data_IF_349120012540
#
_entry.id   IF_349120012540
#
_cell.length_a   1.000
_cell.length_b   1.000
_cell.length_c   1.000
_cell.angle_alpha   90.00
_cell.angle_beta   90.00
_cell.angle_gamma   90.00
#
_symmetry.space_group_name_H-M   'P 1'
#
loop_
_entity.id
_entity.type
_entity.pdbx_description
1 polymer ?
#
# COMPACT_ATOMS: atom_id res chain seq x y z
N UNK A 1 -2.34 -22.19 -13.81
CA UNK A 1 -1.64 -22.60 -12.81
C UNK A 1 -0.88 -22.02 -11.99
N UNK A 2 -0.89 -21.56 -10.71
CA UNK A 2 -0.18 -20.74 -10.11
C UNK A 2 -0.43 -20.75 -8.30
N UNK A 3 0.55 -21.03 -7.88
CA UNK A 3 -0.02 -22.14 -6.63
C UNK A 3 1.69 -21.59 -5.42
N UNK A 4 1.56 -20.52 -4.88
CA UNK A 4 2.18 -20.49 -3.79
C UNK A 4 1.57 -19.81 -2.80
N UNK A 5 1.45 -21.20 -1.86
CA UNK A 5 0.42 -21.39 -0.71
C UNK A 5 -0.36 -22.28 -0.25
N UNK A 6 -0.35 -22.94 -1.41
CA UNK A 6 -1.03 -24.54 -1.44
C UNK A 6 -2.55 -24.48 -0.88
N UNK A 7 -3.25 -23.08 -1.03
CA UNK A 7 -4.92 -22.94 -0.71
C UNK A 7 -5.34 -22.88 -2.21
N UNK A 8 -6.12 -24.42 -3.00
CA UNK A 8 -7.02 -23.98 -4.03
C UNK A 8 -8.16 -23.73 -3.83
N UNK A 9 -8.04 -22.27 -3.57
CA UNK A 9 -9.42 -21.81 -3.38
C UNK A 9 -9.53 -21.99 -5.46
N UNK A 10 -10.76 -22.94 -5.85
CA UNK A 10 -10.66 -23.20 -7.09
C UNK A 10 -10.95 -22.34 -8.28
N UNK A 11 -11.28 -22.37 -9.41
CA UNK A 11 -11.29 -21.49 -10.52
C UNK A 11 -11.64 -19.92 -10.69
N UNK A 12 -12.19 -19.43 -9.61
CA UNK A 12 -12.91 -18.27 -9.04
C UNK A 12 -12.23 -17.55 -8.25
N UNK A 13 -10.60 -18.05 -8.01
CA UNK A 13 -9.82 -16.97 -7.09
C UNK A 13 -9.76 -15.39 -7.12
N UNK A 14 -10.36 -15.16 -8.58
CA UNK A 14 -10.76 -13.68 -8.56
C UNK A 14 -11.66 -13.03 -8.05
N UNK A 15 -12.45 -13.53 -7.69
CA UNK A 15 -13.98 -12.90 -7.10
C UNK A 15 -13.72 -12.65 -5.91
N UNK A 16 -12.69 -12.69 -4.86
CA UNK A 16 -12.60 -13.54 -3.84
C UNK A 16 -11.60 -11.72 -3.50
N UNK A 17 -10.34 -12.18 -4.78
CA UNK A 17 -9.24 -10.80 -4.56
C UNK A 17 -9.99 -9.56 -5.06
N UNK A 18 -10.84 -9.35 -5.97
CA UNK A 18 -11.66 -8.21 -6.33
C UNK A 18 -12.30 -7.37 -5.30
N UNK A 19 -13.14 -7.90 -4.50
CA UNK A 19 -13.71 -6.88 -3.04
C UNK A 19 -12.64 -6.71 -2.23
N UNK A 20 -11.73 -7.39 -2.20
CA UNK A 20 -11.25 -7.00 -1.29
C UNK A 20 -9.76 -5.90 -1.22
N UNK A 21 -9.52 -6.17 -2.84
CA UNK A 21 -8.70 -4.82 -3.41
C UNK A 21 -10.07 -3.75 -3.40
N UNK A 22 -11.27 -3.61 -3.56
CA UNK A 22 -12.08 -2.74 -3.37
C UNK A 22 -12.42 -1.68 -2.53
N UNK A 23 -12.66 -2.78 -1.02
CA UNK A 23 -12.07 -2.35 0.43
C UNK A 23 -11.00 -1.41 0.91
N UNK A 24 -9.77 -2.15 0.11
CA UNK A 24 -8.51 -1.90 0.60
C UNK A 24 -8.64 -0.14 -0.18
N UNK A 25 -9.41 0.00 -1.54
CA UNK A 25 -8.99 1.39 -2.63
C UNK A 25 -9.70 2.16 -1.39
N UNK A 26 -10.74 1.91 -0.98
CA UNK A 26 -11.64 2.77 -0.22
C UNK A 26 -11.30 3.19 1.29
N UNK A 27 -10.49 2.71 1.99
CA UNK A 27 -9.80 2.83 2.97
C UNK A 27 -8.72 3.49 2.60
N UNK A 28 -8.27 3.65 1.76
CA UNK A 28 -7.00 4.07 1.45
C UNK A 28 -7.68 5.79 1.19
N UNK A 29 -8.55 5.50 0.35
CA UNK A 29 -9.37 7.04 -0.44
C UNK A 29 -9.67 7.85 0.79
N UNK A 30 -10.20 7.53 2.47
CA UNK A 30 -10.73 7.24 3.61
C UNK A 30 -9.11 8.03 4.35
N UNK A 31 -8.43 7.55 4.07
CA UNK A 31 -7.03 7.53 4.46
C UNK A 31 -6.63 9.31 3.77
N UNK A 32 -6.64 8.84 2.40
CA UNK A 32 -6.50 10.21 1.51
C UNK A 32 -6.61 11.65 2.10
N UNK A 33 -8.25 11.75 2.18
CA UNK A 33 -9.41 12.71 2.66
C UNK A 33 -9.03 13.41 4.22
N UNK A 34 -8.24 12.05 5.14
CA UNK A 34 -7.97 12.32 6.43
C UNK A 34 -6.66 13.38 6.62
N UNK A 35 -5.57 12.75 5.32
CA UNK A 35 -4.62 13.48 5.21
C UNK A 35 -4.69 14.84 5.42
N UNK A 36 -3.52 15.58 6.53
CA UNK A 36 -3.33 17.12 6.32
C UNK A 36 -2.50 17.74 5.09
N UNK A 37 -3.30 18.54 4.12
CA UNK A 37 -3.15 19.11 2.63
C UNK A 37 -1.09 19.19 2.79
N UNK A 38 -0.66 19.41 3.88
CA UNK A 38 0.64 19.48 4.41
C UNK A 38 1.30 18.82 4.11
N UNK A 39 1.17 17.30 4.88
CA UNK A 39 1.91 16.17 4.43
C UNK A 39 2.03 15.49 3.25
N UNK A 40 2.64 15.92 2.75
CA UNK A 40 3.15 15.73 0.90
C UNK A 40 3.64 14.13 1.68
N UNK A 41 4.31 13.70 2.30
CA UNK A 41 5.23 12.43 2.18
C UNK A 41 3.61 11.51 2.27
N UNK A 42 2.38 11.43 3.46
CA UNK A 42 1.60 10.61 3.06
C UNK A 42 0.52 11.00 2.06
N UNK A 43 0.46 11.87 1.70
CA UNK A 43 -0.07 12.32 0.18
C UNK A 43 0.39 11.75 -0.93
N UNK A 44 1.82 11.38 -1.39
CA UNK A 44 2.50 10.81 -2.24
C UNK A 44 2.36 9.34 -2.10
N UNK A 45 2.14 8.97 -0.68
CA UNK A 45 2.55 7.55 -0.28
C UNK A 45 1.34 6.80 -0.41
N UNK A 46 0.34 7.18 -0.19
CA UNK A 46 -1.15 6.56 -0.02
C UNK A 46 -1.56 6.98 -1.87
N UNK A 47 -1.23 8.14 -2.24
CA UNK A 47 -1.24 8.06 -3.92
C UNK A 47 -0.69 6.99 -4.84
N UNK A 48 0.62 6.37 -4.73
CA UNK A 48 1.39 5.74 -4.94
C UNK A 48 0.21 3.63 -4.88
N UNK A 49 0.54 3.91 -3.73
CA UNK A 49 -0.92 2.64 -3.16
C UNK A 49 -1.92 2.31 -3.92
N UNK A 50 -2.71 3.47 -3.87
CA UNK A 50 -3.53 3.53 -5.03
C UNK A 50 -3.25 3.48 -6.27
N UNK A 51 -2.59 4.32 -7.05
CA UNK A 51 -2.18 4.01 -7.94
C UNK A 51 -2.30 2.64 -8.60
N UNK A 52 -1.16 1.66 -7.79
CA UNK A 52 -0.58 0.17 -8.00
C UNK A 52 -1.97 -0.97 -8.01
N UNK A 53 -2.93 -0.06 -6.29
CA UNK A 53 -4.05 -1.31 -6.56
C UNK A 53 -5.54 -1.02 -7.53
N UNK A 54 -5.31 -0.06 -8.10
CA UNK A 54 -5.74 0.60 -9.13
C UNK A 54 -5.69 -0.07 -10.82
N UNK A 55 -4.18 -0.02 -11.03
CA UNK A 55 -3.56 -0.87 -11.71
C UNK A 55 -4.02 -3.01 -12.08
N UNK A 56 -3.75 -2.89 -10.57
CA UNK A 56 -3.79 -4.39 -9.96
C UNK A 56 -5.78 -4.74 -10.38
N UNK A 57 -6.56 -3.95 -10.25
CA UNK A 57 -7.92 -3.78 -9.99
C UNK A 57 -8.44 -4.22 -11.78
N UNK A 58 -7.65 -3.07 -12.58
CA UNK A 58 -8.33 -2.84 -13.70
C UNK A 58 -7.92 -4.20 -14.58
N UNK A 59 -6.62 -4.90 -14.21
CA UNK A 59 -5.89 -5.55 -15.01
C UNK A 59 -6.87 -7.08 -14.53
N UNK A 60 -7.53 -7.63 -13.47
CA UNK A 60 -7.97 -8.36 -12.97
C UNK A 60 -9.62 -8.29 -13.55
N UNK A 61 -10.26 -7.11 -13.91
CA UNK A 61 -11.39 -6.97 -14.70
C UNK A 61 -11.62 -6.94 -16.66
N UNK A 62 -9.85 -6.47 -16.39
CA UNK A 62 -9.76 -6.38 -18.31
C UNK A 62 -9.13 -7.67 -18.73
N UNK A 63 -8.79 -8.90 -18.20
CA UNK A 63 -8.43 -10.19 -18.47
C UNK A 63 -8.73 -11.35 -17.77
N UNK A 64 -9.65 -12.09 -18.40
CA UNK A 64 -10.74 -12.68 -17.55
C UNK A 64 -9.16 -14.23 -17.07
N UNK A 65 -7.93 -14.34 -17.26
CA UNK A 65 -7.15 -14.94 -17.03
C UNK A 65 -6.21 -14.78 -15.84
N UNK A 66 -6.59 -13.41 -15.33
CA UNK A 66 -5.82 -12.64 -14.04
C UNK A 66 -5.50 -11.28 -14.62
N UNK A 67 -4.63 -11.02 -13.25
CA UNK A 67 -3.26 -9.42 -13.40
C UNK A 67 -2.95 -9.56 -14.85
N UNK A 68 -2.81 -8.60 -15.40
CA UNK A 68 -1.80 -8.42 -16.47
C UNK A 68 0.02 -8.36 -16.26
N UNK A 69 -0.12 -9.42 -16.55
CA UNK A 69 1.59 -9.62 -15.88
C UNK A 69 2.26 -8.84 -17.81
N UNK A 70 2.33 -7.81 -17.76
CA UNK A 70 2.80 -6.61 -18.24
C UNK A 70 4.57 -7.10 -18.46
N UNK A 71 5.34 -7.66 -17.63
CA UNK A 71 6.39 -8.58 -17.90
C UNK A 71 6.44 -10.29 -17.48
N UNK A 72 5.75 -11.02 -18.89
CA UNK A 72 6.13 -12.23 -18.98
C UNK A 72 7.10 -13.13 -18.05
N UNK A 73 6.84 -13.96 -18.33
CA UNK A 73 7.87 -14.70 -17.63
C UNK A 73 9.67 -14.17 -18.29
N UNK A 74 9.95 -13.91 -17.88
CA UNK A 74 11.51 -13.37 -18.78
C UNK A 74 12.18 -15.03 -17.99
N UNK A 75 12.55 -15.88 -19.33
CA UNK A 75 13.00 -17.40 -19.27
C UNK A 75 14.57 -16.78 -19.31
N UNK A 76 15.27 -16.68 -18.70
CA UNK A 76 16.96 -16.61 -18.08
C UNK A 76 17.80 -17.68 -18.07
N UNK A 77 17.08 -18.75 -18.79
CA UNK A 77 17.51 -20.06 -18.60
C UNK A 77 18.19 -20.45 -17.52
N UNK A 78 17.95 -20.18 -15.92
CA UNK A 78 18.33 -20.51 -15.12
C UNK A 78 17.82 -20.55 -13.69
N UNK A 79 16.37 -19.57 -14.06
CA UNK A 79 15.70 -19.42 -12.80
C UNK A 79 13.73 -19.11 -12.72
N UNK A 80 12.98 -18.96 -12.79
CA UNK A 80 11.65 -18.17 -13.04
C UNK A 80 11.70 -17.14 -12.18
N UNK A 81 11.90 -15.94 -12.52
CA UNK A 81 11.53 -14.91 -12.02
C UNK A 81 10.32 -14.84 -11.81
N UNK A 82 9.70 -14.07 -10.38
CA UNK A 82 8.77 -13.68 -9.92
C UNK A 82 7.71 -12.82 -10.77
N UNK A 83 7.25 -12.99 -11.02
CA UNK A 83 6.29 -11.61 -11.69
C UNK A 83 6.04 -10.59 -10.85
N UNK A 84 7.12 -9.41 -11.20
CA UNK A 84 6.93 -8.41 -10.42
C UNK A 84 6.57 -6.85 -11.81
N UNK A 85 4.77 -6.89 -10.96
CA UNK A 85 4.41 -5.76 -11.39
C UNK A 85 4.69 -4.58 -11.14
N UNK A 86 4.74 -3.44 -11.80
CA UNK A 86 4.54 -1.95 -11.92
C UNK A 86 3.70 -1.54 -10.68
N UNK A 87 2.33 -2.08 -10.61
CA UNK A 87 1.53 -1.98 -9.75
C UNK A 87 2.00 -2.65 -8.66
N UNK A 88 2.73 -3.42 -8.50
CA UNK A 88 3.38 -4.17 -6.54
C UNK A 88 4.52 -3.30 -6.52
N UNK A 89 5.38 -2.93 -7.41
CA UNK A 89 6.55 -1.87 -6.73
C UNK A 89 5.84 -0.62 -6.77
N UNK A 90 4.67 -0.39 -6.94
CA UNK A 90 4.13 0.79 -6.31
C UNK A 90 3.59 0.95 -4.85
N UNK A 91 2.77 -0.41 -5.34
CA UNK A 91 1.97 -0.94 -3.66
C UNK A 91 3.16 -0.72 -2.67
N UNK A 92 4.29 -1.86 -3.17
CA UNK A 92 5.51 -1.73 -1.73
C UNK A 92 5.93 -0.55 -1.86
N UNK A 93 6.73 0.63 -2.49
CA UNK A 93 7.40 1.47 -2.14
C UNK A 93 6.19 2.66 -1.36
N UNK A 94 5.18 2.65 -2.23
CA UNK A 94 3.98 3.66 -1.11
C UNK A 94 3.72 3.21 -0.29
N UNK A 95 3.16 1.58 0.75
CA UNK A 95 3.58 1.07 1.80
C UNK A 95 5.23 1.52 2.79
N UNK A 96 6.28 1.68 2.00
CA UNK A 96 7.61 2.34 2.82
C UNK A 96 7.42 3.23 3.01
N UNK A 97 6.97 3.88 1.96
CA UNK A 97 6.90 5.55 2.14
C UNK A 97 5.57 6.17 2.74
N UNK A 98 4.79 5.27 3.04
CA UNK A 98 3.50 5.34 4.33
C UNK A 98 4.18 5.11 5.75
N UNK A 99 4.68 3.89 6.15
CA UNK A 99 5.06 3.98 7.14
C UNK A 99 6.09 4.99 7.94
N UNK A 100 7.11 4.95 7.01
CA UNK A 100 8.12 6.15 7.07
C UNK A 100 7.10 7.59 7.75
N UNK A 101 6.12 7.75 7.23
CA UNK A 101 5.37 9.07 7.21
C UNK A 101 4.93 9.06 8.81
N UNK A 102 3.79 7.90 9.04
CA UNK A 102 3.41 7.53 10.83
C UNK A 102 4.76 7.50 11.72
N UNK A 103 5.86 6.63 11.08
CA UNK A 103 6.87 7.34 12.15
C UNK A 103 7.16 8.53 12.61
N UNK A 104 7.30 9.23 11.57
CA UNK A 104 7.75 10.96 11.28
C UNK A 104 6.66 11.66 12.21
N UNK A 105 5.39 10.93 12.09
CA UNK A 105 4.49 11.83 13.15
C UNK A 105 4.40 11.30 14.23
N UNK A 106 4.66 9.82 14.72
CA UNK A 106 4.59 9.95 16.09
C UNK A 106 5.79 10.34 16.97
N UNK A 107 6.90 10.75 16.26
CA UNK A 107 8.18 11.35 16.88
C UNK A 107 8.02 12.80 17.07
N UNK A 108 7.27 13.15 16.02
CA UNK A 108 6.94 14.74 16.66
C UNK A 108 5.91 15.05 17.62
N UNK A 109 4.71 13.80 17.51
CA UNK A 109 3.93 13.97 18.62
C UNK A 109 4.64 14.00 20.08
N UNK A 110 5.56 12.94 20.24
CA UNK A 110 6.54 12.24 21.36
C UNK A 110 7.18 14.23 21.79
N UNK A 111 8.18 14.62 19.98
CA UNK A 111 8.67 15.57 20.38
C UNK A 111 7.93 16.67 21.39
N UNK A 112 6.94 16.99 20.80
CA UNK A 112 5.80 17.97 21.36
C UNK A 112 4.86 17.80 22.78
N UNK A 113 5.10 16.39 23.50
CA UNK A 113 4.29 16.20 24.37
C UNK A 113 6.04 16.63 25.83
N UNK A 114 7.14 15.93 25.62
CA UNK A 114 8.44 16.45 26.35
C UNK A 114 8.31 18.28 26.66
N UNK A 115 8.28 18.82 25.26
CA UNK A 115 8.51 20.07 25.48
C UNK A 115 7.04 20.45 25.82
N UNK A 116 6.15 20.06 26.01
CA UNK A 116 4.57 21.10 27.09
C UNK A 116 5.37 20.15 28.74
N UNK A 117 5.22 19.40 28.47
CA UNK A 117 6.07 19.00 30.48
C UNK A 117 7.24 19.85 30.96
N UNK A 118 8.28 20.06 29.60
CA UNK A 118 8.97 20.95 30.26
C UNK A 118 9.17 22.56 30.31
N UNK A 119 7.81 22.88 29.78
CA UNK A 119 7.61 24.04 29.39
C UNK A 119 6.49 24.86 30.42
N UNK A 120 5.69 23.87 30.88
CA UNK A 120 4.91 24.23 32.04
C UNK A 120 5.72 23.75 33.39
N UNK A 121 6.00 25.59 33.88
CA UNK A 121 6.80 26.11 35.29
C UNK A 121 5.48 25.47 36.04
N UNK A 122 5.53 24.53 36.75
CA UNK A 122 4.74 23.61 38.35
C UNK A 122 4.26 25.17 38.98
N UNK A 123 2.98 25.12 38.37
CA UNK A 123 2.30 26.15 38.70
C UNK A 123 1.86 25.53 39.98
N UNK A 124 2.29 25.52 41.09
CA UNK A 124 2.23 24.84 42.16
C UNK A 124 2.79 26.03 43.83
N UNK A 125 2.02 26.98 43.72
CA UNK A 125 1.88 28.30 44.48
C UNK A 125 1.04 27.44 45.37
#
# INVERSE_FOLDING_TARGET
>A
RGAAFGISLGDDSRWFFIPISILALILLLVLLKQAARRDWLRLVSISMVVAGALGNLYDRVRWDRGVVDFIGPIDLGIMDWPIFNVADMSITCGAVLLAISFWGEERRERAEAVDREEGEPTAIG
#
